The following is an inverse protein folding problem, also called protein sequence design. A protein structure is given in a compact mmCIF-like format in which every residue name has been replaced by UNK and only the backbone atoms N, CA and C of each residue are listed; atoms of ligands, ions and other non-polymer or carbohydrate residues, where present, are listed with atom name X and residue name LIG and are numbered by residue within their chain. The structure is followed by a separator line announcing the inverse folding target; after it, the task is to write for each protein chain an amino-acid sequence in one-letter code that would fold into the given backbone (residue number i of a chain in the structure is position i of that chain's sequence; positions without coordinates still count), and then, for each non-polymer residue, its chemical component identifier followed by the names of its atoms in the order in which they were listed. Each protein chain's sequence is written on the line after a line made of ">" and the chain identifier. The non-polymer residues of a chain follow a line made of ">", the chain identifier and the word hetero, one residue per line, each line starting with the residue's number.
data_IF_764114349471
#
_entry.id   IF_764114349471
#
_cell.length_a   1.000
_cell.length_b   1.000
_cell.length_c   1.000
_cell.angle_alpha   90.00
_cell.angle_beta   90.00
_cell.angle_gamma   90.00
#
_symmetry.space_group_name_H-M   'P 1'
#
loop_
_entity.id
_entity.type
_entity.pdbx_description
1 polymer ?
#
# COMPACT_ATOMS: atom_id res chain seq x y z
N UNK A 1 -19.78 41.04 6.96
CA UNK A 1 -20.10 40.89 5.96
C UNK A 1 -19.04 39.49 6.34
N UNK A 2 -18.82 39.03 7.20
CA UNK A 2 -17.78 38.06 7.96
C UNK A 2 -18.26 36.98 8.28
N UNK A 3 -19.33 36.12 8.01
CA UNK A 3 -19.78 34.85 8.48
C UNK A 3 -20.09 33.72 7.43
N UNK A 4 -20.30 34.21 5.88
CA UNK A 4 -19.82 33.15 4.99
C UNK A 4 -18.44 32.44 4.95
N UNK A 5 -17.63 33.10 4.91
CA UNK A 5 -16.42 32.14 4.82
C UNK A 5 -16.25 31.38 5.47
N UNK A 6 -15.96 31.40 6.90
CA UNK A 6 -16.16 30.49 8.24
C UNK A 6 -16.98 29.16 8.33
N UNK A 7 -18.39 29.63 7.71
CA UNK A 7 -19.44 28.67 7.64
C UNK A 7 -18.96 27.37 6.74
N UNK A 8 -18.24 27.88 5.85
CA UNK A 8 -17.95 27.29 4.52
C UNK A 8 -16.45 26.41 4.87
N UNK A 9 -15.25 26.82 5.66
CA UNK A 9 -14.03 26.13 6.19
C UNK A 9 -14.67 25.33 7.10
N UNK A 10 -15.93 25.48 7.93
CA UNK A 10 -16.30 24.62 8.85
C UNK A 10 -16.51 23.17 8.25
N UNK A 11 -17.44 23.40 7.60
CA UNK A 11 -18.16 22.72 6.55
C UNK A 11 -17.30 21.73 5.93
N UNK A 12 -16.13 22.07 5.65
CA UNK A 12 -15.15 21.76 4.30
C UNK A 12 -14.03 20.99 5.68
N UNK A 13 -13.89 21.15 6.87
CA UNK A 13 -13.31 20.61 7.93
C UNK A 13 -13.92 19.81 8.35
N UNK A 14 -15.30 19.60 8.46
CA UNK A 14 -16.42 18.02 8.45
C UNK A 14 -16.02 17.53 7.66
N UNK A 15 -15.81 17.31 6.72
CA UNK A 15 -16.28 16.57 5.67
C UNK A 15 -15.02 15.58 5.63
N UNK A 16 -13.60 16.54 5.56
CA UNK A 16 -12.46 16.01 5.22
C UNK A 16 -12.13 15.26 6.52
N UNK A 17 -12.68 15.47 7.31
CA UNK A 17 -12.59 14.44 8.78
C UNK A 17 -13.39 13.24 8.70
N UNK A 18 -14.29 13.23 8.35
CA UNK A 18 -15.34 12.01 8.28
C UNK A 18 -14.99 10.97 7.12
N UNK A 19 -14.52 12.08 5.99
CA UNK A 19 -13.92 11.07 4.99
C UNK A 19 -12.92 10.46 5.12
N UNK A 20 -11.86 11.07 6.02
CA UNK A 20 -10.37 10.26 6.60
C UNK A 20 -10.97 9.01 7.31
N UNK A 21 -11.53 9.24 7.91
CA UNK A 21 -12.61 8.17 8.93
C UNK A 21 -12.77 6.51 8.30
N UNK A 22 -13.63 7.11 7.35
CA UNK A 22 -13.97 6.24 5.91
C UNK A 22 -13.15 5.56 5.49
N UNK A 23 -12.13 6.28 4.94
CA UNK A 23 -10.61 5.62 4.73
C UNK A 23 -10.27 5.03 5.37
N UNK A 24 -10.12 5.10 6.91
CA UNK A 24 -9.14 3.93 7.69
C UNK A 24 -10.38 3.22 8.62
N UNK A 25 -11.61 3.29 8.27
CA UNK A 25 -12.45 2.15 8.12
C UNK A 25 -12.45 1.30 6.91
N UNK A 26 -12.44 1.49 5.92
CA UNK A 26 -11.71 0.60 4.62
C UNK A 26 -11.15 -0.19 4.59
N UNK A 27 -9.80 0.30 5.05
CA UNK A 27 -8.32 -0.32 5.48
C UNK A 27 -8.00 -1.54 5.91
N UNK A 28 -9.43 -1.62 6.85
CA UNK A 28 -8.98 -2.24 8.04
C UNK A 28 -8.83 -3.99 7.45
N UNK A 29 -9.48 -4.49 6.28
CA UNK A 29 -9.30 -5.79 5.76
C UNK A 29 -8.21 -6.01 4.56
N UNK A 30 -6.99 -5.13 4.89
CA UNK A 30 -6.05 -4.88 3.75
C UNK A 30 -5.07 -5.80 4.11
N UNK A 31 -4.38 -5.32 5.70
CA UNK A 31 -3.54 -6.15 6.13
C UNK A 31 -4.06 -7.39 7.59
N UNK A 32 -5.03 -7.65 7.51
CA UNK A 32 -5.68 -8.72 8.80
C UNK A 32 -5.09 -9.85 7.88
N UNK A 33 -5.09 -10.15 6.73
CA UNK A 33 -4.53 -11.81 6.06
C UNK A 33 -3.13 -11.65 6.32
N UNK A 34 -1.98 -10.56 6.35
CA UNK A 34 -0.72 -10.31 6.43
C UNK A 34 -0.26 -10.36 7.92
N UNK A 35 -1.22 -10.20 8.59
CA UNK A 35 -1.03 -10.04 10.27
C UNK A 35 -1.26 -11.54 10.63
N UNK A 36 -1.96 -11.88 10.55
CA UNK A 36 -2.51 -13.75 10.80
C UNK A 36 -1.66 -14.72 9.68
N UNK A 37 -0.70 -14.25 9.04
CA UNK A 37 -0.53 -15.08 8.01
C UNK A 37 0.39 -16.19 8.55
N UNK A 38 1.04 -16.32 9.87
CA UNK A 38 1.73 -17.23 10.76
C UNK A 38 0.80 -18.56 10.55
N UNK A 39 -0.43 -17.79 11.86
CA UNK A 39 -1.94 -19.02 11.75
C UNK A 39 -2.32 -19.52 10.25
N UNK A 40 -2.65 -18.79 9.55
CA UNK A 40 -2.96 -19.58 8.17
C UNK A 40 -2.59 -20.19 7.21
N UNK A 41 -0.77 -20.50 7.48
CA UNK A 41 0.43 -20.87 7.39
C UNK A 41 -0.20 -22.67 7.72
N UNK A 42 -0.17 -22.22 9.32
CA UNK A 42 -0.35 -23.72 10.23
C UNK A 42 -1.79 -24.51 9.27
N UNK A 43 -2.36 -23.40 9.75
CA UNK A 43 -4.62 -24.09 9.73
C UNK A 43 -4.28 -25.04 8.37
N UNK A 44 -4.10 -23.89 7.72
CA UNK A 44 -4.45 -24.48 6.26
C UNK A 44 -3.52 -25.16 5.51
N UNK A 45 -1.96 -25.42 5.87
CA UNK A 45 -1.03 -26.19 5.12
C UNK A 45 -0.70 -25.26 4.31
N UNK A 46 -0.55 -24.37 4.27
CA UNK A 46 -0.03 -23.66 3.30
C UNK A 46 1.43 -23.75 2.94
N UNK A 47 2.23 -23.43 1.71
CA UNK A 47 3.11 -23.19 1.34
C UNK A 47 3.58 -22.08 1.28
N UNK A 48 4.68 -21.69 0.86
CA UNK A 48 5.20 -19.76 0.99
C UNK A 48 4.81 -19.82 -0.09
N UNK A 49 4.71 -20.49 -1.57
CA UNK A 49 4.16 -19.91 -2.55
C UNK A 49 2.74 -19.63 -2.56
N UNK A 50 2.19 -20.52 -2.26
CA UNK A 50 0.18 -20.09 -2.02
C UNK A 50 0.30 -19.17 -1.24
N UNK A 51 0.99 -19.07 0.04
CA UNK A 51 0.80 -17.47 0.86
C UNK A 51 0.77 -16.49 -0.08
N UNK A 52 2.23 -16.37 -0.95
CA UNK A 52 2.42 -15.02 -1.47
C UNK A 52 1.14 -15.07 -2.44
N UNK A 53 1.05 -15.60 -3.00
CA UNK A 53 -0.10 -15.69 -4.31
C UNK A 53 -1.40 -15.18 -3.63
N UNK A 54 -1.69 -15.71 -2.66
CA UNK A 54 -3.13 -14.82 -1.68
C UNK A 54 -2.40 -13.76 -1.13
N UNK A 55 -1.42 -13.23 -0.65
CA UNK A 55 -1.10 -11.48 -0.20
C UNK A 55 -1.25 -10.94 -1.55
N UNK A 56 -0.27 -11.08 -2.98
CA UNK A 56 -0.44 -10.78 -3.80
C UNK A 56 -1.71 -10.64 -4.71
N UNK A 57 -2.64 -11.52 -5.12
CA UNK A 57 -3.59 -11.15 -5.84
C UNK A 57 -4.36 -10.32 -5.06
N UNK A 58 -4.35 -9.83 -4.30
CA UNK A 58 -5.36 -8.23 -3.42
C UNK A 58 -4.67 -7.07 -4.29
N UNK A 59 -3.09 -7.35 -4.64
CA UNK A 59 -2.94 -6.10 -5.53
C UNK A 59 -2.69 -6.25 -6.58
N UNK A 60 -2.76 -7.48 -7.38
CA UNK A 60 -3.23 -8.01 -8.88
C UNK A 60 -4.58 -7.46 -9.23
N UNK A 61 -5.05 -7.64 -8.10
CA UNK A 61 -6.85 -7.38 -8.36
C UNK A 61 -6.96 -6.07 -8.39
N UNK A 62 -6.24 -4.66 -7.54
CA UNK A 62 -6.07 -3.63 -7.58
C UNK A 62 -5.77 -3.20 -8.76
N UNK A 63 -4.65 -3.34 -8.91
CA UNK A 63 -3.95 -2.74 -10.47
C UNK A 63 -4.59 -2.84 -11.67
N UNK A 64 -5.26 -3.97 -11.94
CA UNK A 64 -6.57 -3.76 -13.06
C UNK A 64 -7.67 -3.13 -12.61
N UNK A 65 -8.22 -3.12 -11.75
CA UNK A 65 -9.54 -2.52 -11.58
C UNK A 65 -9.27 -0.54 -10.94
N UNK A 66 -8.11 -0.50 -11.03
CA UNK A 66 -8.29 0.69 -10.60
C UNK A 66 -7.68 1.76 -11.64
N UNK A 67 -7.30 0.93 -13.05
CA UNK A 67 -7.68 2.14 -14.23
C UNK A 67 -9.21 1.88 -14.39
N UNK A 68 -9.69 1.30 -14.33
CA UNK A 68 -10.67 0.91 -14.94
C UNK A 68 -11.81 1.93 -14.02
N UNK A 69 -11.91 1.47 -12.65
CA UNK A 69 -12.70 2.73 -11.75
C UNK A 69 -12.31 3.80 -11.78
N UNK A 70 -11.13 4.58 -11.65
CA UNK A 70 -10.77 5.70 -11.46
C UNK A 70 -11.33 6.41 -12.77
N UNK A 71 -11.04 5.98 -13.99
CA UNK A 71 -11.23 6.48 -15.53
C UNK A 71 -12.82 6.27 -15.30
N UNK A 72 -13.91 6.14 -14.58
CA UNK A 72 -14.91 5.98 -14.91
C UNK A 72 -15.10 6.84 -13.89
N UNK A 73 -14.44 7.65 -13.02
CA UNK A 73 -15.15 9.05 -12.55
C UNK A 73 -14.51 10.61 -12.68
N UNK A 74 -14.54 9.90 -14.31
CA UNK A 74 -14.68 10.92 -15.49
C UNK A 74 -16.18 11.12 -15.79
N UNK A 75 -16.89 10.58 -15.87
CA UNK A 75 -18.28 10.10 -16.51
C UNK A 75 -19.15 9.84 -15.31
N UNK A 76 -19.15 9.12 -14.56
CA UNK A 76 -20.22 8.78 -12.93
C UNK A 76 -19.31 9.73 -11.59
N UNK A 77 -20.30 10.35 -10.86
CA UNK A 77 -19.58 10.55 -9.81
C UNK A 77 -19.04 9.85 -8.89
N UNK A 78 -17.72 10.30 -8.06
CA UNK A 78 -16.75 9.77 -8.01
C UNK A 78 -17.42 9.35 -6.40
N UNK A 79 -18.42 9.94 -5.91
CA UNK A 79 -19.24 9.22 -4.84
C UNK A 79 -19.71 7.70 -4.39
N UNK A 80 -20.43 7.52 -6.41
CA UNK A 80 -20.78 6.37 -6.51
C UNK A 80 -19.80 4.93 -6.66
N UNK A 81 -18.70 5.36 -7.36
CA UNK A 81 -17.21 4.51 -7.23
C UNK A 81 -17.23 4.11 -5.88
N UNK A 82 -17.05 5.24 -5.15
CA UNK A 82 -16.62 4.83 -3.91
C UNK A 82 -17.65 3.95 -3.19
N UNK A 83 -18.88 4.22 -3.09
CA UNK A 83 -20.12 3.60 -2.58
C UNK A 83 -19.69 2.18 -2.80
N UNK A 84 -19.80 1.88 -4.81
CA UNK A 84 -19.41 0.10 -5.21
C UNK A 84 -18.16 -0.34 -4.14
N UNK A 85 -17.01 0.78 -4.10
CA UNK A 85 -15.90 0.25 -3.85
C UNK A 85 -15.80 -0.27 -2.38
N UNK A 86 -16.77 0.36 -1.06
CA UNK A 86 -16.92 0.45 -0.07
C UNK A 86 -17.68 -1.23 -0.14
N UNK A 87 -18.72 -1.12 -0.97
CA UNK A 87 -19.78 -2.30 -1.15
C UNK A 87 -19.06 -3.80 -1.17
N UNK A 88 -18.31 -3.65 -2.45
CA UNK A 88 -16.93 -4.74 -2.73
C UNK A 88 -16.43 -5.09 -1.70
N UNK A 89 -15.84 -4.36 -0.94
CA UNK A 89 -15.03 -4.31 0.66
C UNK A 89 -15.42 -4.84 1.39
N UNK A 90 -17.27 -5.04 1.39
CA UNK A 90 -17.89 -5.35 2.75
C UNK A 90 -17.92 -6.84 2.37
N UNK A 91 -18.26 -7.08 0.93
CA UNK A 91 -18.93 -8.55 0.78
C UNK A 91 -17.50 -9.42 0.94
N UNK A 92 -16.75 -8.64 0.73
CA UNK A 92 -14.80 -9.43 0.18
C UNK A 92 -14.50 -9.57 1.85
N UNK A 93 -14.80 -8.95 3.09
CA UNK A 93 -14.38 -9.05 4.63
C UNK A 93 -15.38 -10.08 5.28
N UNK A 94 -16.73 -10.29 5.00
CA UNK A 94 -17.79 -11.07 5.44
C UNK A 94 -17.71 -12.22 4.76
N UNK A 95 -17.83 -12.02 3.66
CA UNK A 95 -17.45 -13.28 2.45
C UNK A 95 -15.92 -14.40 2.74
N UNK A 96 -15.21 -13.60 3.52
CA UNK A 96 -13.76 -13.61 4.07
C UNK A 96 -13.94 -14.62 5.32
N UNK A 97 -14.75 -14.28 6.26
CA UNK A 97 -15.29 -14.95 7.48
C UNK A 97 -15.69 -16.03 7.37
N UNK A 98 -16.93 -16.08 6.78
CA UNK A 98 -18.12 -16.89 6.57
C UNK A 98 -17.38 -18.39 5.32
N UNK A 99 -17.04 -18.24 4.47
CA UNK A 99 -16.93 -18.75 3.41
C UNK A 99 -15.48 -19.27 3.36
N UNK A 100 -14.26 -18.83 3.65
CA UNK A 100 -12.69 -19.20 3.61
C UNK A 100 -12.60 -20.33 4.28
N UNK A 101 -11.96 -21.22 3.94
CA UNK A 101 -11.74 -22.74 4.29
C UNK A 101 -10.38 -23.30 3.78
N UNK A 102 -10.19 -22.62 2.73
CA UNK A 102 -8.28 -22.77 2.79
C UNK A 102 -7.97 -21.84 0.87
N UNK A 103 -6.92 -22.04 0.62
CA UNK A 103 -6.53 -21.47 -0.89
C UNK A 103 -7.42 -20.52 -1.64
N UNK A 104 -8.09 -21.65 -2.55
CA UNK A 104 -8.78 -21.00 -3.37
C UNK A 104 -10.39 -20.12 -3.14
N UNK A 105 -10.49 -19.81 -1.71
CA UNK A 105 -11.57 -19.25 -1.62
C UNK A 105 -11.22 -17.78 -0.70
N UNK A 106 -9.31 -18.14 -0.35
CA UNK A 106 -9.31 -17.13 0.46
C UNK A 106 -8.77 -16.11 -1.10
N UNK A 107 -7.73 -16.71 -2.20
CA UNK A 107 -7.86 -16.00 -3.30
C UNK A 107 -9.17 -15.36 -4.12
N UNK A 108 -9.80 -15.87 -3.82
CA UNK A 108 -11.33 -15.17 -4.07
C UNK A 108 -11.72 -14.06 -3.51
N UNK A 109 -11.81 -14.38 -2.70
CA UNK A 109 -12.36 -12.85 -1.67
C UNK A 109 -10.92 -11.63 -1.98
N UNK A 110 -9.92 -12.25 -1.29
CA UNK A 110 -8.58 -11.40 -1.78
C UNK A 110 -8.70 -10.45 -2.86
N UNK A 111 -8.95 -11.17 -3.75
CA UNK A 111 -9.85 -10.33 -5.21
C UNK A 111 -10.42 -9.38 -5.09
N UNK A 112 -11.40 -9.65 -4.35
CA UNK A 112 -12.42 -9.04 -4.31
C UNK A 112 -12.27 -7.50 -3.39
N UNK A 113 -11.33 -8.03 -2.55
CA UNK A 113 -10.67 -7.24 -1.57
C UNK A 113 -9.85 -6.13 -1.97
N UNK A 114 -8.93 -6.30 -3.14
CA UNK A 114 -8.22 -5.53 -4.32
C UNK A 114 -8.73 -4.85 -4.83
N UNK A 115 -10.37 -5.30 -5.16
CA UNK A 115 -11.46 -4.54 -6.38
C UNK A 115 -12.07 -3.00 -5.48
N UNK A 116 -12.06 -4.01 -4.44
CA UNK A 116 -12.59 -3.26 -3.40
C UNK A 116 -11.83 -1.74 -3.15
N UNK A 117 -10.68 -2.11 -3.35
CA UNK A 117 -9.30 -1.15 -2.52
C UNK A 117 -9.17 -0.07 -3.99
N UNK A 118 -9.59 -0.30 -4.78
CA UNK A 118 -9.39 0.28 -6.03
C UNK A 118 -10.54 1.22 -6.19
N UNK A 119 -11.70 0.91 -5.46
CA UNK A 119 -12.86 1.64 -5.71
C UNK A 119 -13.22 2.50 -4.17
N UNK A 120 -11.69 2.40 -3.41
CA UNK A 120 -12.00 3.40 -1.86
C UNK A 120 -10.96 4.51 -2.31
N UNK A 121 -9.69 4.38 -2.75
CA UNK A 121 -8.72 4.85 -2.04
C UNK A 121 -8.66 6.10 -3.49
N UNK A 122 -8.27 5.66 -4.30
CA UNK A 122 -8.31 6.97 -5.38
C UNK A 122 -9.73 7.37 -5.73
N UNK A 123 -10.85 6.89 -6.06
CA UNK A 123 -12.21 7.73 -6.29
C UNK A 123 -12.23 8.21 -5.05
N UNK A 124 -11.94 7.48 -4.00
CA UNK A 124 -12.36 8.69 -2.48
C UNK A 124 -12.00 9.89 -2.67
N UNK A 125 -10.73 9.91 -3.07
CA UNK A 125 -9.58 10.89 -2.75
C UNK A 125 -10.68 12.12 -3.71
N UNK A 126 -10.63 11.78 -4.87
CA UNK A 126 -11.34 12.19 -6.04
C UNK A 126 -12.60 13.03 -5.86
N UNK A 127 -13.42 12.20 -4.98
CA UNK A 127 -14.63 12.24 -4.33
C UNK A 127 -14.93 13.33 -3.17
N UNK A 128 -13.85 13.16 -2.41
CA UNK A 128 -13.42 14.43 -1.66
C UNK A 128 -12.93 15.63 -2.43
N UNK A 129 -11.88 15.24 -3.28
CA UNK A 129 -11.40 16.84 -3.60
C UNK A 129 -12.17 17.71 -4.39
N UNK A 130 -13.09 17.01 -5.33
CA UNK A 130 -14.19 17.60 -6.35
C UNK A 130 -15.13 18.47 -5.66
N UNK A 131 -15.15 18.10 -4.42
CA UNK A 131 -16.21 18.70 -3.36
C UNK A 131 -15.45 20.13 -2.84
N UNK A 132 -14.20 20.10 -2.84
CA UNK A 132 -13.60 20.90 -2.33
C UNK A 132 -12.59 21.86 -2.98
N UNK A 133 -12.12 23.12 -2.67
CA UNK A 133 -11.31 24.36 -3.56
C UNK A 133 -10.11 24.72 -2.57
N UNK A 134 -9.36 25.89 -3.12
CA UNK A 134 -8.54 26.16 -2.85
C UNK A 134 -7.46 25.47 -1.87
N UNK A 135 -7.28 26.08 -0.64
CA UNK A 135 -6.19 25.45 0.42
C UNK A 135 -6.84 23.76 1.35
N UNK A 136 -8.23 24.05 1.29
CA UNK A 136 -9.01 23.06 1.73
C UNK A 136 -8.55 21.74 0.94
N UNK A 137 -8.71 21.80 -0.13
CA UNK A 137 -8.34 21.15 -1.25
C UNK A 137 -6.85 20.41 -1.16
N UNK A 138 -5.75 21.06 -1.01
CA UNK A 138 -4.59 20.76 -0.97
C UNK A 138 -4.71 19.53 0.90
N UNK A 139 -5.03 20.23 1.98
CA UNK A 139 -4.99 20.22 2.98
C UNK A 139 -5.99 18.49 3.07
N UNK A 140 -6.76 18.34 2.80
CA UNK A 140 -7.77 16.98 2.12
C UNK A 140 -6.99 15.73 1.63
N UNK A 141 -6.11 16.37 0.56
CA UNK A 141 -5.37 15.34 -0.39
C UNK A 141 -4.23 15.02 0.88
N UNK A 142 -3.76 15.89 1.87
CA UNK A 142 -2.68 15.73 2.37
C UNK A 142 -2.97 14.32 3.99
N UNK A 143 -4.11 15.17 3.94
CA UNK A 143 -4.81 13.97 5.53
C UNK A 143 -5.46 13.11 4.91
N UNK A 144 -6.00 12.61 3.55
CA UNK A 144 -6.45 11.63 2.99
C UNK A 144 -5.95 10.23 2.55
N UNK A 145 -4.50 10.90 1.93
CA UNK A 145 -3.31 10.37 2.09
C UNK A 145 -2.79 10.11 2.74
N UNK A 146 -2.40 10.24 4.57
CA UNK A 146 -1.87 10.09 5.62
C UNK A 146 -3.10 8.89 5.80
N UNK A 147 -4.40 9.02 6.19
CA UNK A 147 -5.36 7.82 6.71
C UNK A 147 -5.37 6.68 5.85
N UNK A 148 -4.29 6.15 5.19
CA UNK A 148 -4.39 5.16 3.99
C UNK A 148 -3.14 4.56 5.57
N UNK A 149 -2.31 5.28 5.93
CA UNK A 149 -1.02 4.88 6.49
C UNK A 149 -1.73 4.66 7.92
N UNK A 150 -2.44 5.44 8.38
CA UNK A 150 -3.20 4.93 9.88
C UNK A 150 -3.84 3.97 9.83
N UNK A 151 -5.03 3.50 8.57
CA UNK A 151 -5.47 2.23 8.23
C UNK A 151 -4.84 0.97 8.18
N UNK A 152 -3.97 1.11 7.19
CA UNK A 152 -3.12 -0.06 7.16
C UNK A 152 -2.24 -0.25 8.43
N UNK A 153 -1.89 0.68 9.19
CA UNK A 153 -1.13 0.16 10.87
C UNK A 153 -1.95 -0.55 11.66
N UNK A 154 -3.43 0.58 11.41
CA UNK A 154 -4.58 -0.42 12.05
C UNK A 154 -5.27 -1.89 12.48
N UNK A 155 -4.80 -2.06 10.53
CA UNK A 155 -5.14 -3.12 10.03
C UNK A 155 -4.32 -4.69 10.56
N UNK A 156 -2.74 -4.00 11.09
CA UNK A 156 -2.11 -5.13 11.20
C UNK A 156 -2.57 -5.57 13.09
N UNK A 157 -3.11 -4.13 13.63
CA UNK A 157 -3.07 -4.23 15.24
C UNK A 157 -4.02 -4.92 14.89
N UNK A 158 -4.96 -4.97 14.52
CA UNK A 158 -6.47 -5.47 15.39
C UNK A 158 -6.27 -7.05 14.52
N UNK A 159 -5.98 -7.49 13.19
CA UNK A 159 -6.10 -8.10 13.44
C UNK A 159 -4.78 -9.22 13.71
N UNK A 160 -3.76 -8.92 14.44
CA UNK A 160 -2.73 -9.22 15.25
C UNK A 160 -3.33 -10.11 16.63
N UNK A 161 -3.63 -8.92 16.94
CA UNK A 161 -4.29 -8.73 18.42
C UNK A 161 -5.56 -9.90 18.25
N UNK A 162 -6.80 -9.59 17.56
CA UNK A 162 -7.88 -10.64 17.65
C UNK A 162 -7.83 -12.28 18.06
N UNK A 163 -6.11 -12.88 17.24
CA UNK A 163 -6.03 -13.97 17.30
C UNK A 163 -5.77 -15.06 18.83
N UNK A 164 -5.56 -13.19 19.65
CA UNK A 164 -4.85 -14.04 21.00
C UNK A 164 -6.06 -14.45 21.99
N UNK A 165 -7.45 -14.15 21.51
CA UNK A 165 -8.11 -14.08 22.38
C UNK A 165 -10.09 -14.72 21.87
N UNK A 166 -9.78 -14.46 20.14
CA UNK A 166 -10.94 -14.44 19.80
C UNK A 166 -10.74 -15.60 18.40
N UNK A 167 -11.12 -16.20 17.78
CA UNK A 167 -11.01 -17.01 16.07
C UNK A 167 -11.11 -15.92 15.39
N UNK A 168 -10.44 -16.17 14.10
CA UNK A 168 -9.75 -15.63 13.14
C UNK A 168 -10.62 -14.74 12.36
N UNK A 169 -11.83 -15.19 12.31
CA UNK A 169 -12.99 -15.18 11.46
C UNK A 169 -13.95 -13.42 12.15
N UNK A 170 -13.57 -13.22 13.74
CA UNK A 170 -13.52 -12.06 13.95
C UNK A 170 -12.99 -10.61 13.40
N UNK A 171 -11.85 -10.66 13.48
CA UNK A 171 -11.07 -10.16 12.93
C UNK A 171 -11.81 -9.04 11.39
N UNK A 172 -12.25 -10.52 10.64
CA UNK A 172 -12.91 -10.00 9.23
C UNK A 172 -13.84 -9.48 9.19
N UNK A 173 -14.59 -10.00 10.43
CA UNK A 173 -15.96 -9.42 11.08
C UNK A 173 -15.73 -8.19 11.40
N UNK A 174 -15.28 -7.61 12.16
CA UNK A 174 -14.58 -6.32 12.09
C UNK A 174 -14.63 -5.72 10.91
N UNK A 175 -13.59 -5.99 10.30
CA UNK A 175 -13.04 -5.02 9.21
C UNK A 175 -14.40 -4.79 8.32
N UNK A 176 -15.31 -6.05 8.17
CA UNK A 176 -16.49 -6.05 7.35
C UNK A 176 -17.58 -4.51 7.97
N UNK A 177 -17.70 -4.66 9.20
CA UNK A 177 -18.56 -3.67 9.96
C UNK A 177 -17.83 -2.33 10.11
N UNK A 178 -16.57 -1.84 10.28
CA UNK A 178 -15.79 -1.17 9.44
C UNK A 178 -16.18 -0.51 8.17
N UNK A 179 -16.27 -1.47 7.47
CA UNK A 179 -16.99 -0.84 5.76
C UNK A 179 -17.79 -0.93 5.59
N UNK A 180 -18.68 -1.37 6.50
CA UNK A 180 -20.59 -1.36 7.04
C UNK A 180 -20.32 0.54 7.04
N UNK A 181 -19.72 0.94 8.54
CA UNK A 181 -19.78 2.19 8.87
C UNK A 181 -19.16 3.09 8.24
N UNK A 182 -18.24 2.57 7.51
CA UNK A 182 -17.67 3.66 5.96
C UNK A 182 -18.74 4.00 5.10
N UNK A 183 -19.26 2.85 4.86
CA UNK A 183 -21.08 3.02 3.71
C UNK A 183 -21.66 3.99 4.17
N UNK A 184 -21.49 4.24 5.18
CA UNK A 184 -22.80 5.09 6.20
C UNK A 184 -22.45 6.20 6.23
N UNK A 185 -21.35 6.66 6.17
CA UNK A 185 -20.29 7.81 6.54
C UNK A 185 -20.41 8.65 5.17
N UNK A 186 -19.61 8.13 4.11
CA UNK A 186 -20.02 8.26 2.98
C UNK A 186 -20.99 8.57 2.01
N UNK A 187 -21.97 8.06 2.02
CA UNK A 187 -23.46 7.95 1.90
C UNK A 187 -24.20 9.63 2.64
N UNK A 188 -24.15 9.64 3.84
CA UNK A 188 -24.64 10.58 4.37
C UNK A 188 -23.62 12.13 4.12
N UNK A 189 -22.23 11.67 4.33
CA UNK A 189 -21.32 13.18 4.39
C UNK A 189 -21.02 13.77 2.90
N UNK A 190 -21.05 12.92 2.07
CA UNK A 190 -20.99 13.39 0.60
C UNK A 190 -22.16 13.83 -0.17
N UNK A 191 -22.14 14.88 -0.34
CA UNK A 191 -23.30 15.52 -1.56
C UNK A 191 -23.43 14.38 -2.82
N UNK A 192 -24.97 14.12 -3.39
CA UNK A 192 -24.72 13.55 -4.95
C UNK A 192 -24.26 15.01 -5.72
N UNK A 193 -22.97 14.15 -7.31
CA UNK A 193 -23.27 15.62 -8.08
C UNK A 193 -23.80 15.07 -9.08
N UNK A 194 -24.30 15.69 -10.43
CA UNK A 194 -24.61 15.46 -11.67
C UNK A 194 -23.27 14.73 -12.34
N UNK A 195 -23.73 13.61 -12.98
CA UNK A 195 -22.62 12.70 -13.69
C UNK A 195 -22.01 13.86 -14.93
N UNK A 196 -20.93 13.98 -14.88
CA UNK A 196 -20.35 14.95 -16.09
C UNK A 196 -20.47 14.50 -17.37
N UNK A 197 -21.59 15.14 -18.04
CA UNK A 197 -21.21 14.61 -19.31
C UNK A 197 -20.16 15.13 -20.42
N UNK A 198 -19.68 14.05 -20.77
CA UNK A 198 -18.16 14.26 -21.58
C UNK A 198 -17.91 14.88 -22.06
N UNK A 199 -16.73 15.29 -21.23
CA UNK A 199 -16.27 16.03 -22.46
C UNK A 199 -15.41 14.65 -23.34
N UNK A 200 -14.34 15.27 -24.57
CA UNK A 200 -14.43 14.42 -25.24
C UNK A 200 -13.25 13.81 -25.15
N UNK A 201 -12.59 14.88 -24.31
CA UNK A 201 -10.78 14.43 -24.10
C UNK A 201 -10.87 13.16 -23.54
N UNK A 202 -11.62 12.64 -22.54
CA UNK A 202 -11.74 11.35 -21.79
C UNK A 202 -10.81 10.30 -22.90
N UNK A 203 -11.10 10.34 -23.74
CA UNK A 203 -10.66 9.15 -24.76
C UNK A 203 -8.91 9.61 -24.75
N UNK A 204 -8.64 11.06 -25.00
CA UNK A 204 -7.17 11.26 -25.28
C UNK A 204 -6.68 10.98 -24.02
N UNK A 205 -7.25 11.04 -22.76
CA UNK A 205 -6.47 10.43 -21.31
C UNK A 205 -6.21 9.08 -21.15
N UNK A 206 -6.31 8.41 -22.16
CA UNK A 206 -6.00 7.02 -22.39
C UNK A 206 -4.78 6.54 -22.99
N UNK A 207 -4.21 7.93 -23.92
CA UNK A 207 -2.72 7.39 -24.58
C UNK A 207 -1.74 7.44 -23.75
N UNK A 208 -1.16 6.30 -23.60
CA UNK A 208 -0.29 6.05 -22.41
C UNK A 208 1.21 6.25 -23.51
N UNK A 209 1.26 6.50 -25.00
CA UNK A 209 2.26 6.70 -25.70
C UNK A 209 3.55 7.56 -25.02
N UNK A 210 3.24 8.71 -24.97
CA UNK A 210 3.92 10.15 -24.38
C UNK A 210 4.74 9.61 -23.24
N UNK A 211 4.10 9.13 -21.72
CA UNK A 211 4.22 8.19 -21.10
C UNK A 211 5.28 7.86 -21.19
N UNK A 212 5.39 6.70 -22.45
CA UNK A 212 6.34 5.37 -22.22
C UNK A 212 7.48 5.64 -22.75
N UNK A 213 7.39 6.73 -23.60
CA UNK A 213 8.43 7.33 -24.67
C UNK A 213 9.19 7.93 -23.70
N UNK A 214 8.69 8.60 -22.71
CA UNK A 214 9.56 9.69 -22.01
C UNK A 214 10.59 8.68 -20.97
N UNK A 215 11.62 8.61 -21.13
CA UNK A 215 12.81 8.04 -20.24
C UNK A 215 12.85 8.18 -19.19
N UNK A 216 12.94 9.31 -18.84
CA UNK A 216 13.00 10.20 -17.69
C UNK A 216 11.92 9.91 -16.54
N UNK A 217 10.50 10.27 -17.16
CA UNK A 217 9.15 9.68 -16.17
C UNK A 217 9.81 7.99 -15.96
N UNK A 218 9.93 7.08 -17.15
CA UNK A 218 10.30 5.88 -16.82
C UNK A 218 11.12 5.32 -15.97
N UNK A 219 12.03 6.16 -15.81
CA UNK A 219 13.50 5.46 -14.48
C UNK A 219 12.50 5.80 -13.70
N UNK A 220 11.96 7.06 -12.91
CA UNK A 220 10.95 7.03 -11.76
C UNK A 220 10.05 6.05 -11.41
N UNK A 221 9.07 5.55 -12.80
CA UNK A 221 8.32 4.56 -12.58
C UNK A 221 8.73 2.83 -12.10
N UNK A 222 10.10 3.05 -12.87
CA UNK A 222 10.72 1.65 -12.11
C UNK A 222 11.02 1.68 -11.12
N UNK A 223 11.85 2.63 -10.68
CA UNK A 223 12.04 2.98 -9.24
C UNK A 223 11.07 2.73 -8.20
N UNK A 224 9.17 3.01 -8.72
CA UNK A 224 8.73 2.93 -8.16
C UNK A 224 8.11 1.32 -7.83
N UNK A 225 8.39 0.55 -9.19
CA UNK A 225 7.76 -0.53 -9.08
C UNK A 225 8.86 -1.53 -8.28
N UNK A 226 9.70 -1.63 -8.13
CA UNK A 226 10.75 -1.66 -7.20
C UNK A 226 10.84 -1.67 -5.63
N UNK A 227 10.57 -0.51 -5.61
CA UNK A 227 9.92 0.04 -4.22
C UNK A 227 8.66 -0.83 -3.97
N UNK A 228 7.80 -0.55 -4.58
CA UNK A 228 6.38 -0.94 -4.25
C UNK A 228 6.81 -2.89 -4.33
N UNK A 229 7.54 -3.79 -5.12
CA UNK A 229 8.50 -5.04 -4.40
C UNK A 229 8.58 -5.22 -3.59
N UNK A 230 9.46 -4.33 -2.81
CA UNK A 230 9.94 -4.27 -1.52
C UNK A 230 9.25 -4.02 -0.35
N UNK A 231 7.98 -3.00 -0.70
CA UNK A 231 7.16 -3.02 0.37
C UNK A 231 6.48 -3.52 0.57
N UNK A 232 5.67 -4.43 -0.15
CA UNK A 232 4.84 -5.38 -0.18
C UNK A 232 5.03 -6.94 -0.07
N UNK A 233 6.20 -6.48 -0.40
CA UNK A 233 6.80 -8.29 0.24
C UNK A 233 7.01 -8.38 1.40
N UNK A 234 8.05 -7.32 1.77
CA UNK A 234 8.27 -6.57 3.47
C UNK A 234 6.77 -6.89 4.12
N UNK A 235 5.53 -6.01 4.18
CA UNK A 235 4.30 -6.61 4.67
C UNK A 235 3.50 -7.37 4.60
N UNK A 236 3.73 -7.98 3.35
CA UNK A 236 3.07 -9.91 3.93
C UNK A 236 3.98 -10.38 4.65
N UNK A 237 5.56 -10.80 4.50
CA UNK A 237 6.09 -12.19 5.09
C UNK A 237 6.75 -11.49 6.30
N UNK A 238 6.99 -10.25 7.01
CA UNK A 238 7.46 -9.14 7.84
C UNK A 238 7.05 -10.34 9.43
N UNK A 239 5.56 -10.30 9.49
CA UNK A 239 4.92 -10.88 10.40
C UNK A 239 5.63 -12.57 10.92
N UNK A 240 5.56 -13.35 9.64
CA UNK A 240 6.09 -14.25 9.86
C UNK A 240 7.30 -14.62 10.03
N UNK A 241 8.23 -13.91 9.94
CA UNK A 241 9.63 -13.80 9.82
C UNK A 241 9.78 -13.32 11.19
N UNK A 242 9.15 -12.24 11.83
CA UNK A 242 9.01 -11.98 13.17
C UNK A 242 8.91 -13.12 14.58
N UNK A 243 8.07 -13.77 13.65
CA UNK A 243 6.99 -14.98 14.40
C UNK A 243 7.81 -15.81 14.55
N UNK A 244 8.66 -16.66 13.48
CA UNK A 244 9.91 -17.90 13.55
C UNK A 244 11.32 -17.23 14.12
N UNK A 245 11.79 -15.83 13.80
CA UNK A 245 12.91 -15.18 14.66
C UNK A 245 12.86 -14.91 15.81
N UNK A 246 11.57 -14.51 16.46
CA UNK A 246 11.47 -14.29 18.07
C UNK A 246 11.37 -15.74 18.72
N UNK A 247 10.81 -17.42 17.90
CA UNK A 247 10.48 -18.49 18.45
C UNK A 247 11.75 -18.55 19.02
N UNK A 248 11.73 -19.32 20.41
CA UNK A 248 12.78 -19.83 21.57
C UNK A 248 13.26 -18.75 22.27
N UNK A 249 13.80 -17.42 22.07
CA UNK A 249 14.03 -16.22 22.49
C UNK A 249 13.64 -16.17 23.93
N UNK A 250 14.00 -17.02 25.08
CA UNK A 250 13.70 -17.06 26.67
C UNK A 250 13.35 -15.59 26.88
N UNK A 251 12.53 -15.26 27.50
CA UNK A 251 12.22 -13.77 28.30
C UNK A 251 10.68 -13.54 28.01
N UNK A 252 9.77 -14.12 27.43
CA UNK A 252 8.81 -13.68 27.27
C UNK A 252 8.51 -12.28 26.36
N UNK A 253 8.95 -12.26 25.48
CA UNK A 253 8.41 -10.96 24.48
C UNK A 253 6.92 -11.20 24.48
N UNK A 254 6.40 -9.85 25.29
CA UNK A 254 5.10 -9.81 25.95
C UNK A 254 4.36 -8.77 23.96
N UNK A 255 5.49 -8.55 23.42
CA UNK A 255 4.23 -7.63 22.28
C UNK A 255 4.43 -8.72 20.92
N UNK A 256 3.05 -8.39 20.90
CA UNK A 256 2.82 -9.60 19.13
C UNK A 256 3.60 -9.38 17.97
N UNK A 257 4.28 -9.71 17.11
CA UNK A 257 4.75 -9.42 15.93
C UNK A 257 4.02 -8.50 15.07
N UNK A 258 2.91 -8.68 14.88
CA UNK A 258 1.98 -7.24 14.19
C UNK A 258 1.65 -6.52 14.87
N UNK A 259 2.10 -5.73 15.80
CA UNK A 259 1.97 -4.52 16.89
C UNK A 259 2.94 -4.35 16.81
N UNK A 260 4.61 -4.77 16.08
CA UNK A 260 5.85 -4.27 16.23
C UNK A 260 5.24 -3.56 14.58
N UNK A 261 5.16 -4.56 13.63
CA UNK A 261 4.76 -3.91 12.01
C UNK A 261 3.76 -2.46 12.43
N UNK A 262 2.78 -2.56 13.41
CA UNK A 262 2.48 -1.72 13.54
C UNK A 262 2.61 -0.15 14.03
N UNK A 263 3.76 0.05 14.93
CA UNK A 263 4.61 0.87 14.91
C UNK A 263 5.53 1.42 13.63
N UNK A 264 5.89 -0.08 12.85
CA UNK A 264 6.73 0.22 11.77
C UNK A 264 5.78 1.16 10.85
N UNK A 265 4.79 0.59 10.52
CA UNK A 265 3.94 1.86 9.66
C UNK A 265 4.18 2.95 10.00
N UNK A 266 3.41 2.98 11.05
CA UNK A 266 3.66 4.65 12.02
C UNK A 266 4.34 5.44 11.15
N UNK A 267 5.88 4.71 11.64
CA UNK A 267 7.01 5.30 11.46
C UNK A 267 7.40 5.55 10.08
N UNK A 268 6.87 4.87 9.39
CA UNK A 268 7.22 4.78 7.78
C UNK A 268 6.84 6.16 7.58
N UNK A 269 5.42 6.65 8.09
CA UNK A 269 4.95 7.94 7.54
C UNK A 269 6.26 9.31 7.78
N UNK A 270 6.26 9.61 9.05
CA UNK A 270 7.40 10.63 8.76
C UNK A 270 9.20 10.16 8.36
N UNK A 271 9.14 8.77 7.88
CA UNK A 271 10.15 8.32 7.34
C UNK A 271 10.17 9.10 5.87
N UNK A 272 8.70 8.75 5.18
CA UNK A 272 8.88 9.68 4.08
C UNK A 272 8.66 10.92 3.92
N UNK A 273 8.46 11.34 4.53
CA UNK A 273 8.26 12.74 4.37
C UNK A 273 9.88 13.39 4.72
N UNK A 274 10.44 12.61 6.11
CA UNK A 274 11.63 13.15 6.13
C UNK A 274 12.84 12.88 4.39
N UNK A 275 12.68 11.99 4.18
CA UNK A 275 13.20 10.90 3.12
C UNK A 275 12.77 12.22 1.52
N UNK A 276 11.61 12.65 1.25
CA UNK A 276 11.19 14.00 0.31
C UNK A 276 11.83 15.52 1.05
N UNK A 277 12.26 15.83 2.44
CA UNK A 277 12.80 17.02 2.45
C UNK A 277 14.09 16.91 2.36
N UNK A 278 14.63 15.78 2.30
CA UNK A 278 16.12 15.47 2.54
C UNK A 278 16.73 15.74 0.79
N UNK A 279 15.66 15.18 0.13
CA UNK A 279 15.61 15.01 -1.37
C UNK A 279 15.62 16.26 -2.05
N UNK A 280 14.57 17.22 -1.75
CA UNK A 280 15.23 18.50 -1.98
C UNK A 280 16.40 19.27 -1.68
N UNK A 281 16.71 19.50 -0.06
CA UNK A 281 18.49 19.78 0.12
C UNK A 281 18.98 18.82 -0.88
N UNK A 282 19.40 18.05 -0.66
CA UNK A 282 20.52 17.00 -1.63
C UNK A 282 20.34 16.25 -2.85
N UNK A 283 19.30 16.84 -3.24
CA UNK A 283 19.28 16.31 -4.87
C UNK A 283 18.83 15.41 -4.79
N UNK A 284 17.10 15.02 -5.34
CA UNK A 284 16.23 14.08 -5.52
C UNK A 284 17.05 12.44 -5.97
N UNK A 285 17.59 12.53 -7.17
CA UNK A 285 18.40 11.58 -7.35
C UNK A 285 19.37 10.49 -6.57
N UNK A 286 20.08 11.45 -5.94
CA UNK A 286 20.99 11.21 -5.11
C UNK A 286 20.26 10.77 -3.84
N UNK A 287 19.48 10.83 -3.43
CA UNK A 287 18.40 10.70 -2.33
C UNK A 287 17.92 9.49 -2.31
N UNK A 288 16.88 9.70 -3.50
CA UNK A 288 16.85 8.19 -3.84
C UNK A 288 17.67 7.13 -3.75
N UNK A 289 18.38 7.17 -4.27
CA UNK A 289 18.91 6.31 -4.96
C UNK A 289 20.58 5.17 -3.46
N UNK A 290 20.37 6.81 -2.99
CA UNK A 290 21.12 6.03 -1.35
C UNK A 290 20.05 5.09 -0.82
N UNK A 291 18.76 5.74 -0.69
CA UNK A 291 17.80 5.14 0.50
C UNK A 291 17.54 3.93 -0.23
N UNK A 292 17.54 3.61 -1.51
CA UNK A 292 17.52 2.51 -1.83
C UNK A 292 18.80 1.32 -1.93
N UNK A 293 20.02 1.92 -2.07
CA UNK A 293 20.77 1.21 -1.72
C UNK A 293 20.94 0.87 -0.49
N UNK A 294 20.68 1.61 0.64
CA UNK A 294 21.14 1.48 2.14
C UNK A 294 19.54 0.38 2.61
N UNK A 295 18.66 0.34 1.97
CA UNK A 295 17.57 -0.26 2.07
C UNK A 295 17.67 -1.69 1.35
N UNK A 296 18.06 -1.64 0.69
CA UNK A 296 18.70 -3.50 -0.28
C UNK A 296 19.73 -4.05 0.44
N UNK A 297 20.95 -2.95 1.46
CA UNK A 297 21.76 -3.36 2.63
C UNK A 297 21.08 -4.01 3.55
N UNK A 298 19.83 -3.25 4.52
CA UNK A 298 18.90 -4.04 5.62
C UNK A 298 18.47 -5.12 4.91
N UNK A 299 17.84 -5.26 3.68
CA UNK A 299 16.95 -5.73 3.70
C UNK A 299 17.83 -7.47 3.92
N UNK A 300 19.33 -7.11 3.69
CA UNK A 300 20.20 -8.58 3.27
C UNK A 300 20.58 -8.68 5.38
N UNK A 301 20.97 -7.62 6.01
CA UNK A 301 21.03 -7.72 7.32
C UNK A 301 19.94 -8.22 7.83
N UNK A 302 18.67 -8.09 8.10
CA UNK A 302 17.72 -8.15 8.19
C UNK A 302 17.54 -9.90 8.25
N UNK A 303 17.73 -10.50 7.09
CA UNK A 303 17.55 -11.84 6.38
C UNK A 303 18.68 -12.46 7.30
N UNK A 304 19.74 -12.37 7.62
CA UNK A 304 20.86 -12.67 8.55
C UNK A 304 20.60 -12.31 9.62
N UNK A 305 19.92 -11.65 10.31
CA UNK A 305 19.73 -11.30 11.96
C UNK A 305 18.95 -12.52 12.41
N UNK A 306 18.34 -13.52 11.96
CA UNK A 306 17.93 -14.39 13.04
C UNK A 306 19.20 -15.01 13.76
N UNK A 307 18.58 -15.10 15.12
CA UNK A 307 19.48 -15.29 16.45
C UNK A 307 19.74 -14.25 16.96
N UNK A 308 19.47 -12.84 16.94
CA UNK A 308 19.78 -11.80 17.37
C UNK A 308 18.92 -11.43 18.74
N UNK A 309 19.37 -10.64 19.44
CA UNK A 309 18.40 -10.75 21.28
C UNK A 309 17.11 -9.96 20.17
N UNK A 310 16.03 -9.88 20.84
CA UNK A 310 15.01 -9.58 20.33
C UNK A 310 14.53 -7.60 20.48
N UNK A 311 15.26 -6.92 21.22
CA UNK A 311 15.31 -6.13 21.13
C UNK A 311 16.02 -5.46 19.96
N UNK A 312 17.61 -5.81 19.62
CA UNK A 312 17.86 -5.56 18.64
C UNK A 312 17.75 -6.24 17.31
N UNK A 313 17.03 -7.39 17.23
CA UNK A 313 15.90 -7.66 16.05
C UNK A 313 14.87 -6.79 15.84
N UNK A 314 14.25 -6.20 16.64
CA UNK A 314 12.80 -5.21 16.36
C UNK A 314 13.78 -4.01 16.18
N UNK A 315 14.55 -3.20 16.69
CA UNK A 315 14.70 -2.11 16.38
C UNK A 315 15.95 -1.86 14.88
N UNK A 316 15.90 -3.53 14.24
CA UNK A 316 16.65 -3.56 12.73
C UNK A 316 15.44 -3.63 12.24
N UNK A 317 14.39 -4.12 12.55
CA UNK A 317 13.47 -4.24 11.33
C UNK A 317 12.67 -3.02 11.38
N UNK A 318 12.33 -1.97 12.23
CA UNK A 318 11.98 -0.52 12.51
C UNK A 318 12.72 -0.13 11.40
N UNK A 319 13.74 -0.09 11.60
CA UNK A 319 14.70 0.54 11.07
C UNK A 319 14.75 0.59 9.62
N UNK A 320 14.55 -0.83 9.50
CA UNK A 320 14.52 -1.26 7.99
C UNK A 320 12.71 -0.78 7.35
N UNK A 321 12.03 -0.90 7.87
CA UNK A 321 10.88 -0.75 7.57
C UNK A 321 10.46 1.43 7.50
N UNK A 322 11.41 1.96 8.14
CA UNK A 322 11.96 3.38 7.64
C UNK A 322 12.40 3.40 6.25
N UNK A 323 13.31 2.44 6.26
CA UNK A 323 14.09 2.92 4.86
C UNK A 323 12.90 2.62 3.45
N UNK A 324 12.60 1.44 3.83
CA UNK A 324 11.44 0.88 3.04
C UNK A 324 10.51 1.71 2.25
N UNK A 325 10.25 2.59 3.39
CA UNK A 325 8.72 3.96 3.30
C UNK A 325 9.64 5.13 2.81
N UNK A 326 10.77 5.41 3.24
CA UNK A 326 11.60 6.48 2.86
C UNK A 326 11.79 7.32 1.26
N UNK A 327 12.01 6.75 0.90
CA UNK A 327 11.91 6.83 -0.97
C UNK A 327 10.70 7.26 -1.76
N UNK A 328 9.56 6.87 -0.89
CA UNK A 328 8.34 7.01 -1.55
C UNK A 328 7.76 8.35 -2.04
N UNK A 329 7.66 9.35 -1.30
CA UNK A 329 6.92 10.34 -1.83
C UNK A 329 8.23 11.44 -2.92
N UNK A 330 9.18 11.29 -2.35
CA UNK A 330 10.39 11.39 -3.81
C UNK A 330 10.50 10.95 -4.77
N UNK A 331 9.99 9.85 -4.70
CA UNK A 331 10.26 8.65 -5.94
C UNK A 331 8.84 9.42 -6.99
N UNK A 332 7.72 9.61 -6.49
CA UNK A 332 6.40 10.02 -7.13
C UNK A 332 6.25 10.92 -7.28
N UNK A 333 7.16 12.10 -6.40
CA UNK A 333 7.05 13.86 -6.91
C UNK A 333 8.77 13.44 -8.14
N UNK A 334 9.51 13.05 -8.15
CA UNK A 334 10.35 13.17 -9.45
C UNK A 334 9.58 12.15 -10.66
N UNK A 335 8.59 11.24 -10.83
CA UNK A 335 8.01 11.13 -11.18
C UNK A 335 6.82 12.24 -12.18
N UNK A 336 6.63 13.31 -11.40
CA UNK A 336 6.06 14.00 -11.43
C UNK A 336 6.22 15.45 -12.39
N UNK A 337 7.53 15.75 -11.97
CA UNK A 337 8.65 16.83 -12.19
C UNK A 337 9.08 16.39 -13.42
N UNK A 338 9.14 15.07 -13.88
CA UNK A 338 9.77 14.71 -14.93
C UNK A 338 8.62 14.72 -15.99
N UNK A 339 7.23 14.43 -15.70
CA UNK A 339 6.25 14.10 -16.63
C UNK A 339 6.24 15.18 -17.80
N UNK A 340 5.98 15.01 -19.14
CA UNK A 340 5.59 16.11 -20.36
C UNK A 340 4.33 16.77 -19.75
N UNK A 341 4.82 18.23 -20.42
CA UNK A 341 3.77 19.18 -19.92
C UNK A 341 2.35 19.01 -20.86
N UNK A 342 1.54 18.77 -19.96
CA UNK A 342 0.08 18.58 -20.32
C UNK A 342 -0.13 17.27 -20.23
N UNK A 343 1.04 16.18 -19.67
CA UNK A 343 0.47 14.58 -19.54
C UNK A 343 0.51 14.12 -18.00
N UNK A 344 1.06 15.42 -16.92
CA UNK A 344 0.91 14.72 -15.53
C UNK A 344 0.23 14.06 -14.92
N UNK A 345 -1.18 13.86 -15.41
CA UNK A 345 -2.05 13.12 -14.72
C UNK A 345 -1.94 11.36 -15.33
N UNK A 346 -1.73 11.40 -16.85
CA UNK A 346 -1.46 10.16 -17.80
C UNK A 346 -0.22 9.68 -17.12
N UNK A 347 0.73 10.46 -16.74
CA UNK A 347 2.03 9.82 -15.78
C UNK A 347 1.63 9.57 -14.66
N UNK A 348 0.73 10.14 -13.97
CA UNK A 348 0.73 9.48 -12.75
C UNK A 348 -0.81 7.79 -12.50
N UNK A 349 -1.40 8.21 -13.86
CA UNK A 349 -2.12 6.94 -13.95
C UNK A 349 -1.01 5.55 -14.58
N UNK A 350 -0.25 5.90 -14.99
CA UNK A 350 1.20 5.03 -15.61
C UNK A 350 1.96 4.04 -14.41
N UNK A 351 2.33 5.81 -13.80
CA UNK A 351 3.43 5.27 -12.18
C UNK A 351 2.36 4.28 -11.68
N UNK A 352 0.64 4.89 -11.34
CA UNK A 352 -0.01 3.70 -10.02
C UNK A 352 0.33 2.16 -10.79
N UNK A 353 -0.49 2.27 -12.05
CA UNK A 353 -0.56 0.80 -12.61
C UNK A 353 0.78 0.16 -12.44
N UNK A 354 1.75 0.50 -13.33
CA UNK A 354 2.82 -0.03 -13.25
C UNK A 354 3.99 -0.55 -12.06
N UNK A 355 3.36 0.21 -11.31
CA UNK A 355 4.28 0.88 -9.98
C UNK A 355 3.25 -0.57 -8.66
N UNK A 356 2.34 -0.55 -9.02
CA UNK A 356 1.66 -1.91 -8.68
C UNK A 356 1.71 -3.26 -9.21
N UNK A 357 2.43 -3.82 -10.24
CA UNK A 357 2.92 -4.58 -10.92
C UNK A 357 3.86 -5.28 -9.77
N UNK A 358 5.01 -4.45 -9.09
CA UNK A 358 5.35 -4.46 -7.90
C UNK A 358 4.85 -4.80 -6.84
N UNK A 359 3.49 -4.40 -6.50
CA UNK A 359 2.77 -4.50 -5.63
C UNK A 359 2.19 -6.38 -5.19
N UNK A 360 1.92 -6.79 -6.65
CA UNK A 360 1.34 -7.85 -7.11
C UNK A 360 2.43 -9.04 -7.34
N UNK A 361 3.55 -8.81 -7.70
CA UNK A 361 4.42 -9.59 -7.73
C UNK A 361 5.73 -9.91 -6.65
N UNK A 362 6.11 -8.54 -5.56
CA UNK A 362 7.00 -8.55 -4.24
C UNK A 362 6.46 -9.64 -3.16
N UNK A 363 5.02 -9.96 -2.79
CA UNK A 363 5.11 -10.90 -1.74
C UNK A 363 4.83 -12.63 -2.69
N UNK A 364 4.79 -13.03 -4.21
CA UNK A 364 4.74 -14.00 -4.65
C UNK A 364 6.02 -14.27 -4.86
N UNK A 365 7.10 -13.25 -5.78
CA UNK A 365 8.55 -13.61 -5.66
C UNK A 365 9.27 -14.04 -4.48
N UNK A 366 9.10 -13.08 -3.27
CA UNK A 366 9.45 -13.42 -2.01
C UNK A 366 8.92 -15.11 -1.75
N UNK A 367 7.34 -15.51 -1.67
CA UNK A 367 7.45 -16.64 -1.07
C UNK A 367 7.92 -17.64 -1.97
N UNK A 368 7.90 -17.19 -3.07
CA UNK A 368 8.97 -18.34 -4.16
C UNK A 368 10.36 -18.49 -3.93
N UNK A 369 10.64 -17.55 -3.21
CA UNK A 369 12.77 -17.92 -2.92
C UNK A 369 12.68 -18.44 -1.69
N UNK A 370 11.61 -18.15 -0.83
CA UNK A 370 11.07 -18.85 0.71
C UNK A 370 11.25 -19.75 0.76
N UNK A 371 10.52 -20.46 -0.69
CA UNK A 371 9.89 -21.88 -0.83
C UNK A 371 10.92 -22.42 -1.27
N UNK A 372 11.94 -22.04 -2.44
CA UNK A 372 13.03 -22.76 -2.62
C UNK A 372 13.99 -22.33 -1.82
N UNK A 373 14.26 -22.45 -1.15
CA UNK A 373 15.71 -22.21 0.35
C UNK A 373 14.79 -23.44 1.14
N UNK A 374 13.83 -24.09 0.92
CA UNK A 374 13.43 -24.48 2.55
C UNK A 374 11.76 -24.48 3.53
N UNK A 375 11.30 -23.09 2.54
CA UNK A 375 10.11 -22.74 3.67
C UNK A 375 10.60 -21.77 4.98
N UNK A 376 9.26 -21.22 5.14
CA UNK A 376 9.39 -20.09 6.02
C UNK A 376 9.96 -21.06 7.40
N UNK A 377 10.10 -22.29 7.77
CA UNK A 377 11.07 -22.58 9.09
C UNK A 377 12.62 -22.45 8.58
N UNK A 378 13.23 -21.86 7.53
CA UNK A 378 14.33 -22.02 7.02
C UNK A 378 14.84 -20.96 7.67
N UNK A 379 15.71 -20.69 8.22
CA UNK A 379 17.13 -19.44 8.27
C UNK A 379 17.81 -19.06 7.06
N UNK A 380 18.13 -20.31 6.18
CA UNK A 380 18.93 -19.73 5.00
C UNK A 380 17.83 -19.17 3.79
N UNK A 381 16.29 -19.84 4.32
CA UNK A 381 15.40 -19.62 3.14
C UNK A 381 14.90 -17.93 3.48
N UNK A 382 15.19 -17.35 4.84
CA UNK A 382 14.92 -16.10 5.08
C UNK A 382 15.95 -15.19 4.44
N UNK A 383 17.30 -15.55 4.94
CA UNK A 383 18.28 -15.11 4.66
C UNK A 383 18.19 -14.84 2.61
N UNK A 384 17.85 -15.66 1.70
CA UNK A 384 17.56 -15.58 0.56
C UNK A 384 16.15 -14.72 0.08
N UNK A 385 15.38 -14.74 1.14
CA UNK A 385 14.17 -13.83 0.40
C UNK A 385 14.58 -12.56 0.80
N UNK A 386 15.10 -11.85 1.77
CA UNK A 386 15.71 -10.46 1.56
C UNK A 386 16.00 -10.26 1.03
N UNK A 387 17.26 -10.88 0.83
CA UNK A 387 18.50 -10.89 -0.43
C UNK A 387 18.00 -10.55 -1.71
N UNK A 388 17.15 -11.56 -2.32
CA UNK A 388 16.18 -11.48 -3.34
C UNK A 388 15.87 -10.23 -3.61
N UNK A 389 14.76 -9.16 -2.62
CA UNK A 389 14.34 -8.47 -2.35
C UNK A 389 15.27 -7.22 -2.53
N UNK A 390 16.42 -7.16 -1.91
CA UNK A 390 17.76 -6.25 -2.23
C UNK A 390 18.04 -6.32 -3.58
N UNK A 391 18.26 -7.50 -4.26
CA UNK A 391 18.72 -7.02 -5.36
C UNK A 391 17.30 -6.63 -6.58
N UNK A 392 16.25 -7.25 -6.41
CA UNK A 392 15.21 -6.31 -7.11
C UNK A 392 14.85 -4.91 -6.94
N UNK A 393 14.97 -4.63 -5.37
CA UNK A 393 14.98 -3.26 -5.13
C UNK A 393 15.98 -2.46 -6.37
N UNK A 394 17.69 -3.07 -6.20
CA UNK A 394 18.87 -2.29 -6.74
C UNK A 394 18.27 -2.13 -8.11
N UNK A 395 17.39 -2.50 -8.85
CA UNK A 395 17.22 -2.46 -10.56
C UNK A 395 16.55 -1.11 -10.68
N UNK A 396 15.65 -0.84 -9.61
CA UNK A 396 14.96 0.47 -9.51
C UNK A 396 16.21 1.47 -10.09
N UNK A 397 17.26 1.99 -9.57
CA UNK A 397 18.26 2.90 -9.18
C UNK A 397 19.17 3.29 -10.41
N UNK A 398 19.05 1.73 -10.72
CA UNK A 398 20.25 1.45 -12.17
C UNK A 398 19.14 1.93 -13.26
N UNK A 399 17.87 1.52 -13.36
CA UNK A 399 17.04 2.11 -14.56
C UNK A 399 17.11 3.33 -14.37
N UNK A 400 17.12 4.01 -13.35
CA UNK A 400 16.65 5.66 -13.23
C UNK A 400 18.01 5.84 -13.67
N UNK A 401 19.25 5.58 -13.45
CA UNK A 401 20.63 6.41 -14.23
C UNK A 401 20.77 5.82 -15.62
N UNK A 402 20.39 4.37 -15.88
CA UNK A 402 20.68 4.37 -17.66
C UNK A 402 19.46 5.42 -18.26
N UNK A 403 18.38 4.94 -17.50
CA UNK A 403 17.18 5.75 -18.73
C UNK A 403 17.52 7.31 -18.58
N UNK A 404 18.23 7.76 -18.28
CA UNK A 404 18.62 9.12 -17.70
C UNK A 404 19.44 9.73 -18.57
N UNK A 405 20.80 8.89 -19.02
CA UNK A 405 21.87 9.02 -19.52
C UNK A 405 21.66 9.28 -21.60
N UNK A 406 20.54 8.00 -21.63
CA UNK A 406 20.33 8.04 -23.42
C UNK A 406 19.42 9.27 -23.92
N UNK A 407 19.40 10.43 -22.77
CA UNK A 407 18.85 11.87 -23.32
C UNK A 407 19.65 12.72 -23.28
N UNK A 408 21.21 12.29 -23.54
CA UNK A 408 22.21 13.51 -23.53
C UNK A 408 22.83 13.24 -24.78
N UNK A 409 22.56 11.76 -25.39
CA UNK A 409 23.25 11.57 -26.89
C UNK A 409 22.52 12.11 -27.62
#
# INVERSE_FOLDING_TARGET
>A
MTTKPLLQEKSSIRIIFWICIAEILTMQGVFTFSSMLPYFLAEWKLDSIDAGWISGIYYGSYMISVMILVSLTDWIDAKKIYITGVLITLISCIGFALFVEGYWSAMLFRALGGIGLAGTYMPGLKALTDRLSGTSRVRATSFYTSSFGVGSALSFLIGGSILKWFPWQIAFWIAGLCALLALLIVSKVLENRPNRVGSRSGLRSLDFRPVIRNSNAMGWIACYTTHNYELFAFRSWIVVYLTFALTGVTGGFLIQPSNIIFFGVLLGMPSSVIGNELAMRYGRIRVVVSIMCLSAVLAIVVGNSIGLSAPLLIALVLVYGCFVTGDSASITTGAIENASEGNRGVTMAVHSSIGFIGSFLGPIGFGLVLNTFGGHNSSEAWFWAFASTGFVLLLGPILLLILRTVKKT
#
